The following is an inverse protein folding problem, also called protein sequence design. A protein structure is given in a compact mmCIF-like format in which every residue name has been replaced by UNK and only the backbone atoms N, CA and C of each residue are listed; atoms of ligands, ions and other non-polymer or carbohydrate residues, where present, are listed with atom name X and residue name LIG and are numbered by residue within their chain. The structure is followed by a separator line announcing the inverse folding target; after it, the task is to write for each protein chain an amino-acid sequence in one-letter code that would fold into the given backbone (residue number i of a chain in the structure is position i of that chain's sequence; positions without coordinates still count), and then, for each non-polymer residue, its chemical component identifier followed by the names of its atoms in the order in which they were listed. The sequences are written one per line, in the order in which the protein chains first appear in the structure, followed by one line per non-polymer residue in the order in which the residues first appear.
data_IF_261070466472
#
_entry.id   IF_261070466472
#
_cell.length_a   1.000
_cell.length_b   1.000
_cell.length_c   1.000
_cell.angle_alpha   90.00
_cell.angle_beta   90.00
_cell.angle_gamma   90.00
#
_symmetry.space_group_name_H-M   'P 1'
#
loop_
_entity.id
_entity.type
_entity.pdbx_description
1 polymer ?
#
# COMPACT_ATOMS: atom_id res chain seq x y z
N UNK A 1 -30.54 10.32 12.93
CA UNK A 1 -30.19 9.41 12.06
C UNK A 1 -29.98 9.40 10.54
N UNK A 2 -28.83 9.77 10.05
CA UNK A 2 -28.53 10.29 8.50
C UNK A 2 -28.37 8.66 7.82
N UNK A 3 -29.45 8.11 7.08
CA UNK A 3 -29.32 7.10 6.21
C UNK A 3 -28.40 7.27 5.09
N UNK A 4 -28.11 5.85 4.12
CA UNK A 4 -27.31 6.18 3.23
C UNK A 4 -27.75 7.41 1.90
N UNK A 5 -29.25 7.66 1.99
CA UNK A 5 -29.63 8.63 1.51
C UNK A 5 -29.49 10.16 1.37
N UNK A 6 -28.71 10.25 2.80
CA UNK A 6 -28.74 11.27 3.43
C UNK A 6 -27.03 12.35 2.07
N UNK A 7 -27.59 13.50 1.90
CA UNK A 7 -26.53 14.41 1.07
C UNK A 7 -25.26 14.92 1.47
N UNK A 8 -25.40 15.13 3.25
CA UNK A 8 -24.61 15.09 3.81
C UNK A 8 -24.24 14.42 5.17
N UNK A 9 -23.48 14.31 5.67
CA UNK A 9 -23.14 13.43 6.90
C UNK A 9 -22.39 14.69 8.44
N UNK A 10 -22.84 14.89 9.50
CA UNK A 10 -22.20 15.58 10.52
C UNK A 10 -21.67 14.37 11.84
N UNK A 11 -20.06 14.68 11.62
CA UNK A 11 -19.59 13.95 12.74
C UNK A 11 -18.46 15.15 13.48
N UNK A 12 -18.85 14.99 14.62
CA UNK A 12 -18.37 16.43 15.65
C UNK A 12 -17.92 17.70 14.88
N UNK A 13 -19.29 18.26 14.91
CA UNK A 13 -19.34 19.78 13.63
C UNK A 13 -18.74 19.53 12.50
N UNK A 14 -18.05 18.45 12.04
CA UNK A 14 -17.33 18.49 10.62
C UNK A 14 -18.42 17.65 9.88
N UNK A 15 -19.05 18.65 8.39
CA UNK A 15 -20.42 18.68 7.56
C UNK A 15 -18.84 17.49 6.11
N UNK A 16 -19.65 16.49 6.72
CA UNK A 16 -18.98 15.82 5.40
C UNK A 16 -20.38 15.47 3.95
N UNK A 17 -19.71 15.43 2.86
CA UNK A 17 -21.02 15.75 1.93
C UNK A 17 -20.43 14.12 1.40
N UNK A 18 -21.94 13.77 0.95
CA UNK A 18 -22.23 12.25 0.83
C UNK A 18 -21.02 11.50 -0.27
N UNK A 19 -21.01 11.97 -1.14
CA UNK A 19 -20.10 11.48 -2.47
C UNK A 19 -18.68 11.91 -1.98
N UNK A 20 -18.24 12.82 -0.91
CA UNK A 20 -16.86 12.96 0.13
C UNK A 20 -16.41 11.82 0.78
N UNK A 21 -17.58 11.25 1.58
CA UNK A 21 -17.84 9.95 2.15
C UNK A 21 -17.08 9.16 1.59
N UNK A 22 -18.05 8.28 0.31
CA UNK A 22 -17.92 7.09 -0.49
C UNK A 22 -16.21 7.23 -1.09
N UNK A 23 -16.08 8.59 -1.65
CA UNK A 23 -14.63 8.53 -2.51
C UNK A 23 -13.44 8.17 -1.30
N UNK A 24 -13.89 9.25 -0.04
CA UNK A 24 -13.07 9.08 1.27
C UNK A 24 -12.87 7.19 1.20
N UNK A 25 -14.21 6.23 1.21
CA UNK A 25 -13.65 5.16 1.69
C UNK A 25 -13.42 4.03 0.78
N UNK A 26 -13.59 4.22 -0.67
CA UNK A 26 -13.02 3.93 -1.92
C UNK A 26 -11.35 3.69 -1.69
N UNK A 27 -11.05 5.13 -1.50
CA UNK A 27 -9.62 5.16 -1.27
C UNK A 27 -9.00 4.71 -0.12
N UNK A 28 -9.58 4.48 1.00
CA UNK A 28 -9.07 3.91 2.11
C UNK A 28 -9.16 2.65 2.02
N UNK A 29 -9.92 1.63 0.84
CA UNK A 29 -10.76 0.41 -0.01
C UNK A 29 -9.17 -0.22 -0.67
N UNK A 30 -8.81 0.45 -1.49
CA UNK A 30 -7.53 0.66 -2.54
C UNK A 30 -6.42 0.66 -1.97
N UNK A 31 -5.96 1.59 -1.03
CA UNK A 31 -4.78 1.58 0.17
C UNK A 31 -4.66 0.24 0.88
N UNK A 32 -5.85 -0.58 1.28
CA UNK A 32 -5.36 -1.73 1.89
C UNK A 32 -5.28 -2.85 0.76
N UNK A 33 -6.24 -2.57 -0.38
CA UNK A 33 -5.59 -3.71 -1.34
C UNK A 33 -3.82 -3.59 -1.63
N UNK A 34 -3.76 -2.59 -1.77
CA UNK A 34 -2.34 -2.62 -2.59
C UNK A 34 -1.40 -2.94 -1.59
N UNK A 35 -1.82 -2.66 0.08
CA UNK A 35 -0.72 -3.64 1.07
C UNK A 35 -0.98 -4.82 1.31
N UNK A 36 -2.07 -5.13 1.46
CA UNK A 36 -2.24 -6.68 1.78
C UNK A 36 -1.91 -7.37 0.84
N UNK A 37 -2.32 -6.90 -0.86
CA UNK A 37 -1.78 -7.72 -2.09
C UNK A 37 -0.24 -7.40 -2.09
N UNK A 38 0.36 -6.12 -1.68
CA UNK A 38 2.15 -6.55 -1.72
C UNK A 38 2.46 -7.37 -0.82
N UNK A 39 1.75 -7.80 0.54
CA UNK A 39 2.23 -8.45 1.64
C UNK A 39 2.28 -10.10 0.97
N UNK A 40 1.16 -10.55 0.66
CA UNK A 40 1.11 -11.48 -0.54
C UNK A 40 2.48 -11.84 -1.56
N UNK A 41 2.15 -10.73 -2.13
CA UNK A 41 3.01 -10.74 -3.49
C UNK A 41 4.84 -11.28 -3.04
N UNK A 42 4.59 -10.28 -1.65
CA UNK A 42 6.57 -10.26 -1.20
C UNK A 42 6.66 -11.68 -0.49
N UNK A 43 5.71 -12.33 0.18
CA UNK A 43 5.53 -13.71 0.69
C UNK A 43 6.25 -14.51 0.00
N UNK A 44 5.31 -14.78 -1.22
CA UNK A 44 5.30 -15.93 -2.30
C UNK A 44 6.56 -15.04 -3.21
N UNK A 45 6.63 -14.17 -2.92
CA UNK A 45 8.14 -13.61 -4.33
C UNK A 45 9.25 -15.07 -4.03
N UNK A 46 9.80 -15.58 -5.56
CA UNK A 46 10.52 -16.44 -6.29
C UNK A 46 10.39 -17.95 -5.38
N UNK A 47 9.18 -18.13 -4.93
CA UNK A 47 9.15 -19.47 -5.24
C UNK A 47 7.73 -20.01 -5.84
N UNK A 48 8.01 -21.66 -5.99
CA UNK A 48 7.71 -22.66 -6.70
C UNK A 48 6.55 -23.55 -6.00
N UNK A 49 5.54 -23.46 -6.00
CA UNK A 49 4.53 -24.46 -5.96
C UNK A 49 4.08 -25.81 -6.17
N UNK A 50 3.53 -26.87 -5.58
CA UNK A 50 3.36 -27.97 -6.49
C UNK A 50 1.60 -28.12 -6.12
N UNK A 51 1.22 -27.50 -5.34
CA UNK A 51 -0.34 -27.58 -4.85
C UNK A 51 -0.28 -26.47 -3.76
N UNK A 52 -2.05 -26.71 -3.65
CA UNK A 52 -2.80 -25.71 -2.72
C UNK A 52 -2.39 -25.55 -1.48
N UNK A 53 -1.75 -27.14 -0.78
CA UNK A 53 -1.29 -27.18 0.41
C UNK A 53 0.00 -26.39 0.99
N UNK A 54 0.68 -26.51 -0.19
CA UNK A 54 2.31 -25.65 -0.28
C UNK A 54 1.66 -24.38 0.10
N UNK A 55 0.91 -23.48 -0.80
CA UNK A 55 0.69 -21.81 -0.52
C UNK A 55 0.11 -21.70 0.83
N UNK A 56 -0.73 -22.80 1.48
CA UNK A 56 -1.10 -22.52 2.85
C UNK A 56 0.37 -22.15 3.81
N UNK A 57 1.07 -23.42 3.76
CA UNK A 57 2.17 -23.93 4.57
C UNK A 57 3.05 -22.69 4.62
N UNK A 58 3.36 -22.32 3.48
CA UNK A 58 4.18 -20.66 2.93
C UNK A 58 3.22 -19.71 3.73
N UNK A 59 2.25 -19.53 3.61
CA UNK A 59 1.22 -18.61 4.34
C UNK A 59 1.24 -18.39 5.36
N UNK A 60 1.14 -19.13 6.27
CA UNK A 60 1.29 -19.56 7.99
C UNK A 60 1.90 -18.40 8.40
N UNK A 61 2.22 -17.81 9.55
CA UNK A 61 2.92 -16.88 10.04
C UNK A 61 4.14 -17.98 10.24
N UNK A 62 5.07 -17.34 10.28
CA UNK A 62 6.58 -18.43 10.71
C UNK A 62 6.63 -18.21 12.92
N UNK A 63 5.99 -16.35 13.22
CA UNK A 63 5.51 -16.42 14.12
C UNK A 63 4.62 -16.52 15.12
N UNK A 64 4.00 -16.22 16.14
CA UNK A 64 2.75 -15.34 16.84
C UNK A 64 2.80 -14.10 17.16
N UNK A 65 4.37 -13.75 17.18
CA UNK A 65 4.67 -12.11 17.26
C UNK A 65 4.12 -11.03 15.88
N UNK A 66 3.49 -10.26 16.46
CA UNK A 66 3.24 -9.07 15.17
C UNK A 66 0.89 -8.96 15.14
N UNK A 67 0.56 -10.38 16.13
CA UNK A 67 -0.59 -9.95 15.68
C UNK A 67 -1.31 -9.08 16.89
N UNK A 68 -2.46 -8.47 16.43
CA UNK A 68 -2.96 -7.37 17.02
C UNK A 68 -2.42 -6.05 16.76
N UNK A 69 -2.98 -5.57 18.01
CA UNK A 69 -2.33 -4.13 17.96
C UNK A 69 -0.73 -3.54 17.89
N UNK A 70 -0.61 -2.77 16.87
CA UNK A 70 0.63 -1.81 16.36
C UNK A 70 0.86 -0.40 17.04
N UNK A 71 2.07 -0.53 17.59
CA UNK A 71 2.03 1.28 18.25
C UNK A 71 3.35 1.93 17.24
N UNK A 72 3.18 2.99 17.22
CA UNK A 72 4.75 4.32 17.31
C UNK A 72 4.73 4.47 18.27
N UNK A 73 6.33 3.97 18.38
CA UNK A 73 7.15 4.74 18.75
C UNK A 73 8.50 5.30 18.83
N UNK A 74 8.34 6.51 18.78
CA UNK A 74 9.57 7.99 17.88
C UNK A 74 9.95 7.02 16.52
N UNK A 75 8.90 6.26 15.98
CA UNK A 75 9.21 6.32 14.37
C UNK A 75 9.64 4.65 14.44
N UNK A 76 9.85 4.23 15.58
CA UNK A 76 9.46 2.36 15.45
C UNK A 76 8.38 2.12 15.48
N UNK A 77 7.58 1.22 14.43
CA UNK A 77 6.43 0.60 14.49
C UNK A 77 6.44 -0.61 14.36
N UNK A 78 6.08 -0.80 15.85
CA UNK A 78 6.29 -1.95 16.38
C UNK A 78 5.13 -2.81 16.89
N UNK A 79 5.03 -4.34 17.34
CA UNK A 79 4.02 -5.07 17.78
C UNK A 79 3.63 -5.12 19.35
N UNK A 80 2.16 -3.93 19.62
CA UNK A 80 1.97 -3.56 21.30
C UNK A 80 2.49 -4.77 21.95
N UNK A 81 2.23 -6.04 21.67
CA UNK A 81 2.95 -7.25 22.86
C UNK A 81 4.72 -6.71 22.86
N UNK A 82 5.69 -6.65 22.17
CA UNK A 82 6.66 -6.41 22.14
C UNK A 82 7.41 -5.06 23.04
N UNK A 83 6.63 -4.48 22.92
CA UNK A 83 7.04 -2.80 23.58
C UNK A 83 6.19 -3.07 25.11
N UNK A 84 4.96 -3.45 25.22
CA UNK A 84 4.30 -3.95 26.55
C UNK A 84 5.37 -5.13 26.97
N UNK A 85 6.05 -5.76 26.73
CA UNK A 85 7.28 -6.90 26.90
C UNK A 85 8.31 -6.06 27.58
N UNK A 86 8.75 -5.22 26.47
CA UNK A 86 10.24 -3.99 26.46
C UNK A 86 9.85 -3.46 28.11
N UNK A 87 8.77 -2.80 28.13
CA UNK A 87 8.38 -1.90 29.61
C UNK A 87 8.50 -2.98 30.79
N UNK A 88 7.94 -4.03 31.12
CA UNK A 88 7.72 -5.25 31.81
C UNK A 88 9.25 -5.53 32.18
N UNK A 89 9.89 -5.47 31.07
CA UNK A 89 11.49 -5.92 31.43
C UNK A 89 12.03 -4.91 32.01
N UNK A 90 11.85 -3.64 31.80
CA UNK A 90 12.40 -2.43 32.23
C UNK A 90 12.08 -2.27 34.37
N UNK A 91 10.82 -2.49 33.87
CA UNK A 91 9.46 -2.22 35.61
C UNK A 91 10.04 -3.30 36.36
N UNK A 92 10.66 -4.69 35.95
CA UNK A 92 10.99 -5.47 36.65
C UNK A 92 12.32 -5.74 37.07
N UNK A 93 13.30 -4.90 36.42
CA UNK A 93 14.96 -4.83 36.72
C UNK A 93 15.61 -5.48 36.03
N UNK A 94 14.77 -6.45 34.82
CA UNK A 94 15.32 -7.63 33.82
C UNK A 94 16.40 -6.36 32.87
N UNK A 95 15.99 -5.20 32.52
CA UNK A 95 16.60 -4.37 31.96
C UNK A 95 16.81 -2.84 32.52
N UNK A 96 18.09 -3.31 32.90
CA UNK A 96 18.90 -1.67 33.43
C UNK A 96 19.90 -0.72 33.17
N UNK A 97 20.20 -1.45 31.67
CA UNK A 97 20.97 -0.39 30.76
C UNK A 97 20.15 0.26 29.63
N UNK A 98 20.69 1.14 28.95
CA UNK A 98 19.93 2.52 27.71
C UNK A 98 20.37 1.26 26.80
N UNK A 99 21.57 0.67 26.38
CA UNK A 99 21.84 -0.07 25.80
C UNK A 99 21.29 -1.39 25.26
N UNK A 100 20.77 -2.10 26.77
CA UNK A 100 19.83 -3.02 26.08
C UNK A 100 18.81 -2.98 25.61
N UNK A 101 17.80 -1.40 26.32
CA UNK A 101 16.92 -1.44 25.54
C UNK A 101 16.70 -0.76 23.65
N UNK A 102 18.15 -0.15 23.75
CA UNK A 102 18.56 -0.04 22.09
C UNK A 102 18.63 -1.27 21.82
N UNK A 103 19.23 -2.30 21.83
CA UNK A 103 19.35 -3.64 21.49
C UNK A 103 17.91 -4.18 21.13
N UNK A 104 16.93 -4.12 22.12
CA UNK A 104 15.65 -4.30 21.78
C UNK A 104 14.47 -3.40 21.03
N UNK A 105 14.70 -2.34 20.79
CA UNK A 105 14.67 -1.84 19.62
C UNK A 105 14.99 -2.08 18.16
N UNK A 106 16.26 -2.29 18.31
CA UNK A 106 17.14 -2.79 16.90
C UNK A 106 16.51 -4.61 16.72
N UNK A 107 16.37 -5.38 17.35
CA UNK A 107 16.13 -6.63 17.25
C UNK A 107 14.59 -6.09 17.20
N UNK A 108 13.31 -6.00 17.66
CA UNK A 108 12.34 -5.71 16.46
C UNK A 108 12.21 -5.08 15.63
N UNK A 109 13.08 -3.79 15.15
CA UNK A 109 13.01 -3.57 13.99
C UNK A 109 13.67 -4.17 12.81
N UNK A 110 14.47 -5.17 13.47
CA UNK A 110 15.20 -6.33 12.42
C UNK A 110 14.37 -7.15 11.72
N UNK A 111 13.30 -7.40 13.04
CA UNK A 111 11.93 -8.91 12.62
C UNK A 111 11.05 -8.01 11.67
N UNK A 112 10.52 -6.62 11.51
CA UNK A 112 9.84 -5.80 11.20
C UNK A 112 8.54 -6.71 10.71
N UNK A 113 9.45 -7.50 8.98
CA UNK A 113 8.93 -8.13 7.91
C UNK A 113 7.94 -9.28 8.55
N UNK A 114 9.27 -10.08 9.52
CA UNK A 114 8.48 -11.15 9.66
C UNK A 114 7.42 -10.77 10.50
N UNK A 115 7.39 -9.59 11.37
CA UNK A 115 5.92 -9.33 12.30
C UNK A 115 4.66 -9.23 11.78
N UNK A 116 5.38 -8.14 10.44
CA UNK A 116 4.41 -7.47 9.67
C UNK A 116 3.49 -8.76 9.05
N UNK A 117 3.60 -9.34 8.47
CA UNK A 117 3.74 -10.58 7.91
C UNK A 117 2.29 -11.29 8.78
N UNK A 118 3.17 -11.81 9.94
CA UNK A 118 1.71 -12.12 11.07
C UNK A 118 0.63 -11.32 11.32
N UNK A 119 0.86 -10.34 10.93
CA UNK A 119 -0.69 -9.18 11.06
C UNK A 119 -0.97 -8.76 9.76
N UNK A 120 -0.43 -9.13 8.81
CA UNK A 120 -1.15 -9.00 7.35
C UNK A 120 -1.93 -10.46 6.93
N UNK A 121 -1.31 -11.33 7.40
CA UNK A 121 -1.84 -12.33 7.40
C UNK A 121 -3.27 -12.31 8.27
N UNK A 122 -3.45 -12.46 9.21
CA UNK A 122 -4.80 -12.08 9.61
C UNK A 122 -5.56 -10.73 9.12
N UNK A 123 -5.21 -10.54 8.83
CA UNK A 123 -6.11 -8.78 8.01
C UNK A 123 -6.39 -9.52 6.74
N UNK A 124 -5.44 -9.97 5.91
CA UNK A 124 -5.98 -11.14 4.77
C UNK A 124 -6.87 -11.97 5.20
N UNK A 125 -7.54 -12.93 5.66
CA UNK A 125 -8.18 -13.19 6.23
C UNK A 125 -9.35 -12.95 6.41
N UNK A 126 -9.37 -11.82 7.33
CA UNK A 126 -10.91 -11.48 7.96
C UNK A 126 -11.43 -10.37 6.60
N UNK A 127 -10.62 -9.45 5.86
CA UNK A 127 -10.40 -8.47 4.99
C UNK A 127 -11.38 -9.34 3.96
N UNK A 128 -10.57 -10.26 3.59
CA UNK A 128 -11.15 -11.11 1.86
C UNK A 128 -12.17 -12.53 2.36
N UNK A 129 -12.36 -12.59 3.52
CA UNK A 129 -13.10 -13.37 4.16
C UNK A 129 -12.87 -14.88 3.98
N UNK A 130 -11.83 -15.14 4.06
CA UNK A 130 -10.74 -16.58 3.70
C UNK A 130 -11.03 -17.56 4.83
N UNK A 131 -10.92 -18.59 5.25
CA UNK A 131 -10.67 -20.05 5.83
C UNK A 131 -9.24 -20.31 5.49
N UNK A 132 -8.29 -20.18 6.59
CA UNK A 132 -7.05 -20.52 6.31
C UNK A 132 -6.61 -22.01 6.04
N UNK A 133 -7.43 -22.57 6.46
CA UNK A 133 -7.58 -23.99 5.88
C UNK A 133 -7.96 -24.18 4.40
N UNK A 134 -8.31 -23.53 3.55
CA UNK A 134 -9.06 -24.05 2.64
C UNK A 134 -8.22 -23.09 1.18
N UNK A 135 -7.77 -21.71 1.85
CA UNK A 135 -6.88 -21.30 0.83
C UNK A 135 -6.63 -21.82 -0.34
N UNK A 136 -6.35 -21.39 -1.57
CA UNK A 136 -6.29 -22.02 -3.21
C UNK A 136 -5.46 -20.96 -3.48
N UNK A 137 -4.53 -21.27 -5.05
CA UNK A 137 -4.00 -20.65 -5.82
C UNK A 137 -4.91 -19.52 -6.79
N UNK A 138 -6.38 -20.11 -6.79
CA UNK A 138 -7.32 -18.76 -7.06
C UNK A 138 -7.66 -17.85 -6.16
N UNK A 139 -7.92 -18.13 -4.84
CA UNK A 139 -8.16 -16.89 -3.69
C UNK A 139 -6.91 -16.02 -3.92
N UNK A 140 -5.59 -16.27 -3.87
CA UNK A 140 -4.13 -15.64 -4.58
C UNK A 140 -4.50 -14.99 -5.94
N UNK A 141 -5.06 -15.58 -6.64
CA UNK A 141 -5.00 -15.04 -7.89
C UNK A 141 -6.15 -13.61 -8.24
N UNK A 142 -7.14 -13.90 -7.10
CA UNK A 142 -8.41 -12.93 -7.09
C UNK A 142 -7.74 -11.34 -5.94
N UNK A 143 -6.91 -11.95 -5.02
CA UNK A 143 -6.02 -11.06 -4.54
C UNK A 143 -5.34 -10.03 -4.95
N UNK A 144 -4.25 -11.22 -5.84
CA UNK A 144 -3.02 -10.02 -7.10
C UNK A 144 -4.15 -9.47 -7.93
N UNK A 145 -4.43 -9.72 -8.47
CA UNK A 145 -5.91 -9.04 -9.49
C UNK A 145 -6.15 -7.66 -8.78
N UNK A 146 -6.99 -7.70 -7.92
CA UNK A 146 -7.62 -6.54 -7.43
C UNK A 146 -6.06 -6.04 -6.64
N UNK A 147 -5.25 -6.36 -6.36
CA UNK A 147 -3.70 -5.16 -5.80
C UNK A 147 -3.67 -4.64 -7.58
N UNK A 148 -2.90 -5.94 -8.50
CA UNK A 148 -2.33 -4.75 -9.81
C UNK A 148 -3.71 -4.02 -10.00
N UNK A 149 -4.98 -4.05 -9.87
CA UNK A 149 -5.84 -2.78 -10.12
C UNK A 149 -5.73 -2.01 -9.79
N UNK A 150 -5.67 -1.90 -8.57
CA UNK A 150 -5.62 -1.13 -7.47
C UNK A 150 -4.33 0.14 -8.01
N UNK A 151 -3.16 -1.03 -7.91
CA UNK A 151 -1.55 0.12 -8.07
C UNK A 151 -1.94 0.77 -9.69
N UNK A 152 -2.45 -0.02 -10.47
CA UNK A 152 -2.44 0.72 -11.75
C UNK A 152 -2.95 1.89 -11.99
N UNK A 153 -4.65 1.79 -11.38
CA UNK A 153 -5.44 2.79 -11.03
C UNK A 153 -4.80 4.12 -10.16
N UNK A 154 -4.09 3.84 -8.91
CA UNK A 154 -3.57 4.77 -8.40
C UNK A 154 -2.37 5.67 -9.33
N UNK A 155 -1.53 5.07 -10.26
CA UNK A 155 -0.35 5.46 -11.18
C UNK A 155 -0.91 6.04 -11.88
N UNK A 156 -2.65 6.02 -12.53
CA UNK A 156 -2.79 6.54 -14.16
C UNK A 156 -3.65 7.77 -13.04
N UNK A 157 -3.85 7.89 -12.10
CA UNK A 157 -4.56 8.63 -11.25
C UNK A 157 -3.73 9.77 -11.21
N UNK A 158 -2.50 9.26 -10.67
CA UNK A 158 -1.27 10.52 -10.90
C UNK A 158 -0.25 11.13 -12.25
N UNK A 159 -0.49 9.92 -13.01
CA UNK A 159 -0.66 10.62 -14.25
C UNK A 159 -1.49 11.65 -15.03
N UNK A 160 -2.50 11.13 -14.99
CA UNK A 160 -3.73 12.43 -15.45
C UNK A 160 -3.75 13.27 -14.45
N UNK A 161 -3.56 13.58 -13.37
CA UNK A 161 -2.83 14.41 -12.62
C UNK A 161 -1.50 15.50 -13.08
N UNK A 162 -0.46 14.92 -13.16
CA UNK A 162 0.40 15.48 -13.80
C UNK A 162 -0.31 16.27 -15.18
N UNK A 163 -0.77 15.41 -15.91
CA UNK A 163 -1.02 15.77 -17.21
C UNK A 163 -1.93 16.80 -17.40
N UNK A 164 -2.52 17.47 -15.98
CA UNK A 164 -3.66 19.07 -15.97
C UNK A 164 -2.10 20.18 -15.43
N UNK A 165 -1.31 19.70 -14.83
CA UNK A 165 -0.57 20.88 -14.58
C UNK A 165 0.37 21.36 -15.96
N UNK A 166 0.28 19.83 -16.96
CA UNK A 166 1.10 20.54 -18.49
C UNK A 166 -0.03 21.11 -19.06
N UNK A 167 -1.67 20.69 -18.73
CA UNK A 167 -2.52 21.12 -19.97
C UNK A 167 -2.26 22.73 -19.77
N UNK A 168 -2.61 23.30 -20.93
CA UNK A 168 -2.35 24.84 -21.76
C UNK A 168 -2.69 26.11 -20.57
N UNK A 169 -4.31 25.26 -19.62
CA UNK A 169 -4.44 26.46 -18.86
C UNK A 169 -3.86 27.08 -17.35
N UNK A 170 -2.65 26.29 -17.48
CA UNK A 170 -1.53 26.96 -16.77
C UNK A 170 -0.68 28.12 -17.38
N UNK A 171 -1.45 28.35 -18.62
CA UNK A 171 -0.24 29.71 -19.09
C UNK A 171 -0.55 30.72 -18.52
N UNK A 172 -0.16 31.25 -17.34
CA UNK A 172 0.09 32.34 -17.18
C UNK A 172 1.63 32.58 -17.90
N UNK A 173 1.74 33.31 -18.79
CA UNK A 173 2.65 33.55 -20.07
C UNK A 173 3.76 34.61 -18.79
N UNK A 174 4.73 34.03 -19.03
CA UNK A 174 5.82 34.81 -18.09
C UNK A 174 6.14 36.35 -18.89
N UNK A 175 5.42 36.79 -20.27
CA UNK A 175 6.12 37.86 -20.66
C UNK A 175 6.35 37.45 -22.19
N UNK A 176 5.22 37.13 -23.08
CA UNK A 176 5.55 36.98 -24.70
C UNK A 176 3.65 37.19 -24.62
N UNK A 177 3.33 38.43 -25.27
CA UNK A 177 1.58 38.48 -25.98
C UNK A 177 2.09 38.27 -27.33
N UNK A 178 2.81 37.20 -27.48
CA UNK A 178 3.02 36.49 -29.13
C UNK A 178 2.27 35.32 -29.43
N UNK A 179 2.27 34.72 -30.57
CA UNK A 179 1.65 33.58 -31.17
C UNK A 179 1.48 32.34 -30.26
N UNK A 180 0.11 31.59 -30.70
CA UNK A 180 0.38 30.51 -29.78
C UNK A 180 1.38 29.47 -29.88
N UNK A 181 2.13 29.71 -30.75
CA UNK A 181 2.97 28.65 -30.94
C UNK A 181 4.59 29.04 -30.27
N UNK A 182 4.57 30.65 -30.25
CA UNK A 182 5.23 31.32 -29.37
C UNK A 182 5.07 31.02 -27.85
N UNK A 183 3.53 30.90 -27.17
CA UNK A 183 3.75 30.74 -26.01
C UNK A 183 4.16 29.54 -25.43
N UNK A 184 3.61 28.32 -26.70
CA UNK A 184 4.04 26.88 -26.56
C UNK A 184 5.55 26.46 -26.81
N UNK A 185 6.65 27.17 -27.37
CA UNK A 185 7.92 27.02 -27.34
C UNK A 185 8.63 27.80 -25.71
N UNK A 186 7.90 28.66 -25.38
CA UNK A 186 8.16 29.39 -24.20
C UNK A 186 7.97 28.61 -22.79
N UNK A 187 6.62 27.91 -22.90
CA UNK A 187 6.36 26.81 -22.04
C UNK A 187 7.26 25.51 -22.21
N UNK A 188 7.28 24.98 -23.56
CA UNK A 188 8.07 23.93 -23.47
C UNK A 188 9.42 23.93 -23.07
N UNK A 189 10.60 25.10 -23.24
CA UNK A 189 11.15 25.53 -22.82
C UNK A 189 11.69 26.18 -21.09
N UNK A 190 10.67 26.31 -20.37
CA UNK A 190 10.56 26.35 -18.78
C UNK A 190 9.99 25.07 -18.22
N UNK A 191 9.42 24.56 -18.78
CA UNK A 191 8.49 23.80 -17.73
C UNK A 191 8.83 21.96 -18.98
N UNK A 192 9.84 21.93 -19.95
CA UNK A 192 9.91 20.34 -20.55
C UNK A 192 8.97 20.09 -21.17
N UNK A 193 9.01 18.74 -22.19
CA UNK A 193 8.27 18.18 -23.04
C UNK A 193 7.46 16.85 -21.94
N UNK A 194 6.06 16.82 -21.64
CA UNK A 194 5.47 16.26 -20.86
C UNK A 194 5.89 14.65 -20.80
N UNK A 195 5.94 14.29 -22.10
CA UNK A 195 6.44 13.26 -22.43
C UNK A 195 7.83 12.41 -21.97
N UNK A 196 8.51 13.64 -21.81
CA UNK A 196 9.53 13.64 -21.37
C UNK A 196 10.22 14.07 -19.95
N UNK A 197 9.15 14.07 -19.37
CA UNK A 197 9.02 14.26 -18.31
C UNK A 197 9.59 13.80 -16.90
N UNK A 198 10.59 13.01 -16.36
CA UNK A 198 11.02 11.97 -15.32
C UNK A 198 10.05 11.75 -14.13
N UNK A 199 9.54 12.73 -13.73
CA UNK A 199 7.64 12.07 -13.10
C UNK A 199 6.68 11.26 -13.85
N UNK A 200 6.66 11.68 -15.05
CA UNK A 200 5.74 10.83 -16.18
C UNK A 200 6.68 9.48 -16.44
N UNK A 201 7.74 9.41 -16.77
CA UNK A 201 8.69 8.54 -17.15
C UNK A 201 9.02 7.20 -16.01
N UNK A 202 8.80 7.83 -14.86
CA UNK A 202 8.56 7.37 -13.30
C UNK A 202 7.43 6.40 -13.04
N UNK A 203 6.53 7.47 -13.53
CA UNK A 203 4.67 6.51 -13.07
C UNK A 203 4.63 5.65 -14.27
N UNK A 204 4.86 5.90 -15.46
CA UNK A 204 4.98 4.57 -16.96
C UNK A 204 5.84 3.69 -16.61
N UNK A 205 6.84 3.72 -16.27
CA UNK A 205 7.76 2.54 -15.51
C UNK A 205 7.31 1.77 -14.22
N UNK A 206 6.80 2.30 -13.34
CA UNK A 206 5.87 1.75 -12.11
C UNK A 206 5.23 1.09 -12.85
N UNK A 207 4.39 1.65 -13.54
CA UNK A 207 2.92 0.93 -13.80
C UNK A 207 3.05 -0.36 -14.77
N UNK A 208 4.31 -0.66 -15.36
CA UNK A 208 4.18 -1.68 -16.27
C UNK A 208 5.38 -2.52 -15.51
N UNK A 209 6.22 -2.48 -14.32
CA UNK A 209 6.82 -3.02 -12.94
C UNK A 209 5.93 -3.84 -12.39
N UNK A 210 4.89 -3.18 -12.23
CA UNK A 210 3.87 -3.45 -11.12
C UNK A 210 2.94 -4.63 -11.80
N UNK A 211 2.63 -4.14 -13.30
CA UNK A 211 1.65 -5.18 -14.61
C UNK A 211 2.40 -6.42 -14.13
N UNK A 212 4.04 -6.51 -14.81
CA UNK A 212 4.22 -7.62 -14.47
C UNK A 212 5.03 -8.39 -13.33
N UNK A 213 5.03 -7.23 -12.17
CA UNK A 213 5.19 -8.24 -10.64
C UNK A 213 3.69 -9.13 -10.68
N UNK A 214 2.56 -8.45 -10.67
CA UNK A 214 1.33 -9.27 -10.80
C UNK A 214 0.94 -10.55 -11.36
N UNK A 215 1.27 -10.42 -13.07
CA UNK A 215 1.32 -11.43 -13.93
C UNK A 215 2.48 -12.63 -13.82
N UNK A 216 3.11 -11.96 -13.39
CA UNK A 216 4.82 -12.93 -12.52
C UNK A 216 4.11 -14.12 -11.88
N UNK A 217 3.26 -13.29 -10.70
CA UNK A 217 2.59 -14.19 -9.68
C UNK A 217 1.70 -15.47 -10.02
N UNK A 218 0.79 -14.35 -10.45
CA UNK A 218 -0.22 -14.98 -11.12
C UNK A 218 -0.07 -16.36 -12.39
N UNK A 219 0.69 -15.87 -13.73
CA UNK A 219 1.40 -17.21 -14.18
C UNK A 219 1.88 -18.46 -13.63
N UNK A 220 2.89 -18.10 -12.41
CA UNK A 220 3.54 -19.10 -11.96
C UNK A 220 2.93 -20.15 -10.82
N UNK A 221 1.45 -19.50 -10.62
CA UNK A 221 0.48 -20.17 -9.66
C UNK A 221 -0.72 -20.37 -10.44
N UNK A 222 -0.82 -20.03 -11.50
CA UNK A 222 -2.16 -20.31 -12.24
C UNK A 222 -2.30 -21.44 -12.76
N UNK A 223 -1.23 -22.76 -12.37
CA UNK A 223 -1.71 -24.11 -13.20
C UNK A 223 -2.12 -24.62 -11.69
N UNK A 224 -2.12 -24.10 -10.56
CA UNK A 224 -2.89 -24.89 -9.74
C UNK A 224 -4.38 -24.35 -9.03
N UNK A 225 -4.77 -23.08 -9.94
CA UNK A 225 -5.68 -23.07 -9.77
C UNK A 225 -7.54 -23.39 -10.56
#
# INVERSE_FOLDING_TARGET
IAGETSAAYIYQSAKIRNSALHKGIGYYETAIHKFLGNSIISRLKGLNFQSNEEIRKRLTPDTEIGKGDWVDVAGLIAPKSEIERLMNDIESGEITELEQINARCKEIHSNYYTYEWTWAYDKILSFYDLDPETITAGDVIRIVNVWKECVVNLDWMLYEDAKKEFSLNSMISFGADGSRDEMRQDFEQVRGVFESNPFVMTVLEHIDKKTALGEELINRIGQLG
#
